data_IF_319594114965
#
_entry.id   IF_319594114965
#
_cell.length_a   1.000
_cell.length_b   1.000
_cell.length_c   1.000
_cell.angle_alpha   90.00
_cell.angle_beta   90.00
_cell.angle_gamma   90.00
#
_symmetry.space_group_name_H-M   'P 1'
#
loop_
_entity.id
_entity.type
_entity.pdbx_description
1 polymer ?
#
# COMPACT_ATOMS: atom_id res chain seq x y z
N UNK A 1 -74.77 49.34 24.03
CA UNK A 1 -73.70 49.90 23.97
C UNK A 1 -72.38 49.27 23.04
N UNK A 2 -71.86 50.28 22.62
CA UNK A 2 -70.96 49.97 21.50
C UNK A 2 -70.93 48.66 20.85
N UNK A 3 -70.47 48.23 19.50
CA UNK A 3 -69.52 49.03 18.51
C UNK A 3 -69.85 48.71 17.09
N UNK A 4 -69.29 49.54 15.73
CA UNK A 4 -69.33 49.36 14.33
C UNK A 4 -68.30 48.58 14.03
N UNK A 5 -68.23 48.07 12.91
CA UNK A 5 -67.30 48.05 11.65
C UNK A 5 -67.57 47.31 10.39
N UNK A 6 -68.97 47.72 9.57
CA UNK A 6 -68.07 48.06 7.72
C UNK A 6 -67.88 46.75 7.37
N UNK A 7 -68.02 47.21 6.47
CA UNK A 7 -67.98 45.96 5.06
C UNK A 7 -67.02 46.09 3.94
N UNK A 8 -66.92 45.40 2.79
CA UNK A 8 -66.35 45.71 1.50
C UNK A 8 -65.02 45.39 1.92
N UNK A 9 -64.05 44.81 0.38
CA UNK A 9 -64.36 43.92 -0.85
C UNK A 9 -63.55 43.37 -1.28
N UNK A 10 -63.68 42.07 -1.87
CA UNK A 10 -63.26 41.69 -3.17
C UNK A 10 -62.07 41.23 -3.73
N UNK A 11 -61.72 40.24 -4.67
CA UNK A 11 -60.98 40.24 -5.76
C UNK A 11 -59.79 39.25 -5.16
N UNK A 12 -59.75 38.43 -5.81
CA UNK A 12 -59.49 37.53 -7.26
C UNK A 12 -59.07 36.18 -7.20
N UNK A 13 -59.88 35.32 -8.01
CA UNK A 13 -58.67 34.39 -9.04
C UNK A 13 -58.66 32.81 -8.57
N UNK A 14 -59.67 31.53 -9.11
CA UNK A 14 -58.53 30.36 -9.36
C UNK A 14 -57.37 29.83 -9.98
N UNK A 15 -56.54 29.71 -9.53
CA UNK A 15 -55.41 28.70 -10.60
C UNK A 15 -55.48 27.31 -9.66
N UNK A 16 -56.50 26.34 -9.74
CA UNK A 16 -55.90 24.80 -9.66
C UNK A 16 -55.04 25.35 -10.75
N UNK A 17 -53.55 24.96 -10.91
CA UNK A 17 -52.97 24.05 -11.64
C UNK A 17 -51.82 23.35 -10.72
N UNK A 18 -51.47 21.35 -10.58
CA UNK A 18 -50.43 21.09 -10.49
C UNK A 18 -49.42 21.05 -9.44
N UNK A 19 -49.86 20.13 -8.60
CA UNK A 19 -48.63 19.94 -7.89
C UNK A 19 -48.00 18.65 -8.50
N UNK A 20 -46.79 19.19 -9.45
CA UNK A 20 -46.31 18.41 -9.84
C UNK A 20 -45.91 17.49 -8.45
N UNK A 21 -45.92 15.86 -8.53
CA UNK A 21 -44.95 15.31 -7.04
C UNK A 21 -43.88 15.51 -7.68
N UNK A 22 -42.62 16.37 -7.30
CA UNK A 22 -41.23 16.46 -7.49
C UNK A 22 -40.88 15.14 -6.65
N UNK A 23 -40.94 14.16 -7.29
CA UNK A 23 -39.99 12.81 -6.67
C UNK A 23 -38.57 12.81 -7.20
N UNK A 24 -37.96 13.18 -5.84
CA UNK A 24 -36.71 12.98 -5.84
C UNK A 24 -36.27 11.52 -6.22
N UNK A 25 -35.20 11.81 -7.04
CA UNK A 25 -34.60 10.94 -7.72
C UNK A 25 -34.44 9.94 -6.70
N UNK A 26 -34.10 8.70 -6.52
CA UNK A 26 -33.39 7.71 -5.70
C UNK A 26 -31.86 8.62 -5.86
N UNK A 27 -31.26 9.03 -5.08
CA UNK A 27 -29.88 9.88 -4.64
C UNK A 27 -29.24 8.02 -4.82
N UNK A 28 -28.68 8.19 -6.04
CA UNK A 28 -27.92 6.80 -6.04
C UNK A 28 -26.77 7.39 -4.76
N UNK A 29 -26.79 6.79 -3.93
CA UNK A 29 -25.57 6.96 -2.82
C UNK A 29 -24.60 6.32 -3.95
N UNK A 30 -23.52 7.53 -4.07
CA UNK A 30 -21.88 6.57 -4.01
C UNK A 30 -21.71 6.56 -3.22
N UNK A 31 -21.43 6.02 -2.35
CA UNK A 31 -20.48 4.85 -1.70
C UNK A 31 -19.06 5.61 -1.88
N UNK A 32 -18.72 7.08 -2.03
CA UNK A 32 -17.30 6.93 -2.04
C UNK A 32 -16.39 5.70 -1.27
N UNK A 33 -16.27 5.10 -2.30
CA UNK A 33 -14.93 4.13 -1.54
C UNK A 33 -13.82 5.09 -1.69
N UNK A 34 -13.66 5.61 -0.07
CA UNK A 34 -12.45 6.08 0.36
C UNK A 34 -11.48 5.53 -0.05
N UNK A 35 -10.87 5.57 -1.20
CA UNK A 35 -9.39 5.04 -1.90
C UNK A 35 -8.52 5.69 -0.34
N UNK A 36 -8.57 5.00 0.55
CA UNK A 36 -7.70 5.49 1.37
C UNK A 36 -6.34 4.46 0.95
N UNK A 37 -6.05 5.27 -0.52
CA UNK A 37 -5.27 4.09 -1.53
C UNK A 37 -3.96 3.90 -0.81
N UNK A 38 -4.22 2.48 0.01
CA UNK A 38 -2.81 1.35 -0.46
C UNK A 38 -2.85 1.17 -1.88
N UNK A 39 -0.92 1.30 -2.23
CA UNK A 39 -0.82 0.80 -3.71
C UNK A 39 -1.03 -0.48 -3.11
N UNK A 40 -0.43 -1.19 -2.69
CA UNK A 40 -0.23 -2.50 -2.74
C UNK A 40 -1.13 -3.50 -3.65
N UNK A 41 -0.29 -4.10 -4.48
CA UNK A 41 -0.97 -5.23 -5.24
C UNK A 41 -0.49 -6.38 -5.45
N UNK A 42 -1.05 -7.43 -5.65
CA UNK A 42 -1.30 -8.68 -5.00
C UNK A 42 -0.11 -9.24 -6.36
N UNK A 43 0.89 -10.25 -5.00
CA UNK A 43 1.68 -10.68 -6.20
C UNK A 43 1.55 -11.64 -7.31
N UNK A 44 1.88 -11.49 -8.37
CA UNK A 44 1.85 -12.04 -9.48
C UNK A 44 2.42 -12.94 -10.14
N UNK A 45 3.78 -13.55 -9.23
CA UNK A 45 4.59 -14.39 -9.27
C UNK A 45 4.99 -15.34 -7.81
N UNK A 46 5.86 -15.91 -8.30
CA UNK A 46 6.14 -17.10 -7.35
C UNK A 46 6.83 -16.54 -5.64
N UNK A 47 7.74 -15.02 -6.35
CA UNK A 47 8.42 -14.60 -5.14
C UNK A 47 7.82 -13.43 -4.87
N UNK A 48 6.90 -13.23 -3.79
CA UNK A 48 6.50 -12.23 -3.36
C UNK A 48 7.05 -11.49 -1.84
N UNK A 49 6.91 -9.95 -1.59
CA UNK A 49 7.16 -9.08 -0.68
C UNK A 49 6.59 -9.80 0.70
N UNK A 50 6.79 -10.04 1.85
CA UNK A 50 6.16 -10.58 2.88
C UNK A 50 6.56 -10.03 4.34
N UNK A 51 7.77 -9.12 4.12
CA UNK A 51 7.66 -8.36 5.20
C UNK A 51 8.34 -7.01 4.85
N UNK A 52 8.09 -6.05 6.40
CA UNK A 52 9.18 -4.97 5.64
C UNK A 52 9.21 -4.29 6.92
N UNK A 53 10.61 -3.49 7.39
CA UNK A 53 11.08 -2.70 8.58
C UNK A 53 11.10 -1.85 8.38
N UNK A 54 10.48 -0.68 7.96
CA UNK A 54 10.64 1.03 7.19
C UNK A 54 10.88 1.62 8.44
N UNK A 55 11.05 1.03 9.83
CA UNK A 55 11.30 1.89 10.65
C UNK A 55 11.63 1.48 11.87
N UNK A 56 13.05 1.34 12.08
CA UNK A 56 13.05 0.15 12.96
C UNK A 56 13.62 1.49 14.56
N UNK A 57 13.98 0.43 15.19
CA UNK A 57 14.35 1.43 16.30
C UNK A 57 15.83 1.79 16.58
N UNK A 58 15.83 3.38 16.59
CA UNK A 58 17.55 4.00 16.42
C UNK A 58 17.36 4.59 14.73
N UNK A 59 18.99 3.96 14.16
CA UNK A 59 19.22 4.76 13.20
C UNK A 59 18.90 3.81 11.80
N UNK A 60 17.76 3.73 10.62
CA UNK A 60 17.56 3.38 9.81
C UNK A 60 18.52 2.68 8.75
N UNK A 61 19.60 3.42 9.04
CA UNK A 61 21.11 2.97 8.39
C UNK A 61 21.54 1.96 8.96
N UNK A 62 21.35 1.60 10.25
CA UNK A 62 22.41 0.46 10.95
C UNK A 62 22.35 -1.04 10.53
N UNK A 63 22.94 -1.88 10.37
CA UNK A 63 23.22 -3.29 9.58
C UNK A 63 22.05 -3.80 10.28
N UNK A 64 21.48 -4.99 9.37
CA UNK A 64 20.37 -5.79 9.82
C UNK A 64 21.09 -6.67 11.17
N UNK A 65 20.18 -6.91 12.09
CA UNK A 65 18.32 -6.14 11.80
C UNK A 65 18.09 -5.00 12.43
N UNK A 66 18.84 -4.20 12.90
CA UNK A 66 18.40 -3.00 13.93
C UNK A 66 18.16 -1.88 12.29
N UNK A 67 18.07 -1.70 11.38
CA UNK A 67 18.49 -1.08 10.64
C UNK A 67 16.81 -1.16 9.66
N UNK A 68 16.67 -0.77 8.56
CA UNK A 68 15.76 -0.35 7.33
C UNK A 68 16.00 -2.49 6.62
N UNK A 69 14.99 -2.90 6.50
CA UNK A 69 15.32 -4.09 6.05
C UNK A 69 13.34 -4.56 5.19
N UNK A 70 13.33 -5.12 4.37
CA UNK A 70 12.58 -5.97 3.79
C UNK A 70 12.75 -7.38 3.24
N UNK A 71 11.95 -8.27 3.58
CA UNK A 71 11.83 -9.99 3.21
C UNK A 71 10.90 -10.24 1.73
N UNK A 72 11.34 -11.37 1.31
CA UNK A 72 10.81 -11.89 -0.15
C UNK A 72 10.48 -13.03 0.33
N UNK A 73 9.72 -14.07 0.14
CA UNK A 73 9.94 -15.42 0.31
C UNK A 73 9.17 -15.93 -0.97
N UNK A 74 9.19 -17.41 -1.34
CA UNK A 74 9.13 -17.90 -2.58
C UNK A 74 7.83 -18.98 -2.36
N UNK A 75 7.05 -18.71 -2.82
CA UNK A 75 5.57 -19.19 -2.75
C UNK A 75 5.26 -20.05 -3.62
N UNK A 76 5.76 -20.46 -4.47
CA UNK A 76 6.18 -21.14 -5.40
C UNK A 76 6.40 -22.79 -5.36
N UNK A 77 6.56 -23.57 -6.14
CA UNK A 77 7.00 -25.32 -5.87
C UNK A 77 8.41 -25.16 -6.30
N UNK A 78 8.86 -24.74 -6.56
CA UNK A 78 10.24 -24.90 -7.21
C UNK A 78 11.16 -23.49 -6.57
N UNK A 79 12.57 -23.93 -6.73
CA UNK A 79 13.97 -22.90 -6.39
C UNK A 79 13.80 -22.02 -7.54
N UNK A 80 14.00 -20.94 -7.08
CA UNK A 80 14.02 -19.80 -7.50
C UNK A 80 15.27 -18.81 -7.57
N UNK A 81 16.22 -18.76 -8.44
CA UNK A 81 17.76 -17.82 -8.94
C UNK A 81 17.06 -16.26 -8.96
N UNK A 82 17.42 -15.66 -7.94
CA UNK A 82 17.25 -14.14 -7.98
C UNK A 82 18.09 -13.32 -7.99
N UNK A 83 19.25 -13.64 -8.99
CA UNK A 83 20.04 -12.93 -9.58
C UNK A 83 19.47 -12.22 -10.59
N UNK A 84 19.58 -10.19 -10.30
CA UNK A 84 19.25 -9.42 -10.92
C UNK A 84 17.86 -9.05 -10.78
N UNK A 85 17.38 -9.31 -9.66
CA UNK A 85 15.66 -8.58 -9.08
C UNK A 85 16.49 -8.11 -8.46
N UNK A 86 15.46 -6.63 -8.78
CA UNK A 86 15.76 -5.62 -7.29
C UNK A 86 14.41 -4.94 -6.43
N UNK A 87 14.03 -3.97 -6.25
CA UNK A 87 13.50 -3.57 -5.48
C UNK A 87 13.06 -2.09 -5.69
N UNK A 88 12.65 -0.95 -5.89
CA UNK A 88 12.06 0.12 -5.40
C UNK A 88 11.67 0.91 -4.74
N UNK A 89 11.98 1.95 -4.02
CA UNK A 89 11.25 2.66 -3.02
C UNK A 89 10.52 3.76 -4.25
N UNK A 90 9.43 4.34 -3.50
CA UNK A 90 8.34 5.49 -3.92
C UNK A 90 9.33 6.62 -4.29
N UNK A 91 10.50 6.57 -4.19
CA UNK A 91 11.54 7.97 -4.13
C UNK A 91 12.11 7.40 -5.97
N UNK A 92 11.63 6.24 -6.10
CA UNK A 92 12.88 5.59 -6.98
C UNK A 92 14.27 5.43 -6.80
N UNK A 93 14.54 5.29 -6.50
CA UNK A 93 15.46 4.74 -5.45
C UNK A 93 15.81 3.12 -5.43
N UNK A 94 16.79 2.71 -6.46
CA UNK A 94 16.47 1.12 -6.52
C UNK A 94 17.74 0.28 -5.48
N UNK A 95 17.45 -1.05 -4.85
CA UNK A 95 18.45 -2.13 -4.37
C UNK A 95 18.04 -3.21 -5.65
N UNK A 96 19.19 -3.14 -6.11
CA UNK A 96 19.59 -4.44 -6.52
C UNK A 96 20.27 -5.89 -5.60
N UNK A 97 19.34 -6.73 -5.80
CA UNK A 97 19.93 -7.85 -4.90
C UNK A 97 21.13 -8.97 -5.00
N UNK A 98 21.68 -8.59 -4.61
CA UNK A 98 23.43 -8.52 -4.35
C UNK A 98 24.22 -9.08 -3.38
N UNK A 99 25.50 -8.78 -3.97
CA UNK A 99 26.91 -9.00 -1.51
C UNK A 99 26.02 -8.44 -0.93
N UNK A 100 25.70 -7.16 -1.46
CA UNK A 100 25.33 -5.65 -0.59
C UNK A 100 24.51 -5.79 -0.05
N UNK A 101 23.72 -6.35 -0.49
CA UNK A 101 21.86 -6.01 -0.10
C UNK A 101 21.44 -7.34 0.96
N UNK A 102 22.05 -8.53 0.08
CA UNK A 102 21.32 -10.00 0.35
C UNK A 102 22.33 -9.91 2.37
N UNK A 103 21.53 -9.56 2.94
CA UNK A 103 21.79 -10.47 4.72
C UNK A 103 22.08 -11.91 4.73
N UNK A 104 23.38 -12.03 5.04
CA UNK A 104 24.08 -13.26 5.03
C UNK A 104 24.52 -13.84 3.81
N UNK A 105 24.85 -12.66 2.78
CA UNK A 105 25.41 -13.23 1.25
C UNK A 105 26.97 -13.98 1.84
N UNK A 106 27.44 -14.88 0.81
CA UNK A 106 27.79 -15.97 0.80
C UNK A 106 28.75 -16.05 -0.16
N UNK A 107 29.65 -15.33 -1.01
CA UNK A 107 30.29 -15.86 -2.44
C UNK A 107 30.63 -17.28 -2.50
N UNK A 108 30.67 -18.05 -1.49
CA UNK A 108 30.92 -19.43 -1.60
C UNK A 108 30.06 -20.48 -2.08
N UNK A 109 28.74 -19.82 -1.40
CA UNK A 109 27.69 -20.46 -1.24
C UNK A 109 26.48 -19.79 -2.29
N UNK A 110 26.63 -20.85 -3.70
CA UNK A 110 25.26 -20.26 -4.33
C UNK A 110 24.23 -19.99 -4.26
N UNK A 111 23.57 -20.92 -2.80
CA UNK A 111 22.46 -20.96 -2.23
C UNK A 111 21.85 -19.66 -1.84
N UNK A 112 23.03 -18.89 -1.41
CA UNK A 112 22.31 -17.21 -1.03
C UNK A 112 21.71 -16.62 -2.27
N UNK A 113 21.72 -17.00 -3.52
CA UNK A 113 20.94 -16.24 -4.61
C UNK A 113 19.84 -16.95 -4.92
N UNK A 114 19.62 -18.42 -4.46
CA UNK A 114 17.93 -18.90 -4.51
C UNK A 114 17.42 -19.11 -3.26
N UNK A 115 16.00 -18.91 -3.59
CA UNK A 115 14.86 -19.35 -2.87
C UNK A 115 14.12 -20.14 -2.83
N UNK A 116 14.54 -21.46 -2.12
CA UNK A 116 13.72 -22.31 -2.14
C UNK A 116 12.30 -22.16 -1.65
N UNK A 117 11.48 -23.49 -1.83
CA UNK A 117 10.02 -23.19 -1.24
C UNK A 117 9.78 -22.98 0.12
N UNK A 118 8.66 -21.91 -0.27
CA UNK A 118 8.46 -21.74 1.15
C UNK A 118 9.64 -21.43 2.08
N UNK A 119 10.90 -20.85 2.02
CA UNK A 119 12.17 -20.17 2.45
C UNK A 119 11.73 -18.42 2.23
N UNK A 120 12.68 -17.68 2.81
CA UNK A 120 12.46 -16.23 2.67
C UNK A 120 14.02 -15.99 2.86
N UNK A 121 14.42 -14.63 1.60
CA UNK A 121 15.61 -13.83 2.03
C UNK A 121 15.23 -12.77 2.40
N UNK A 122 16.37 -12.07 3.11
CA UNK A 122 15.70 -10.45 3.77
C UNK A 122 17.07 -9.49 2.70
N UNK A 123 16.69 -8.68 2.48
CA UNK A 123 17.03 -7.45 1.88
C UNK A 123 17.35 -6.39 2.65
N UNK A 124 18.72 -6.25 2.61
CA UNK A 124 18.93 -4.54 3.75
C UNK A 124 19.71 -3.59 2.74
N UNK A 125 20.11 -2.46 3.42
CA UNK A 125 21.04 -1.56 3.07
C UNK A 125 22.41 -1.72 3.84
N UNK A 126 22.00 -2.49 5.09
CA UNK A 126 23.16 -3.26 5.66
C UNK A 126 24.10 -2.36 6.17
N UNK A 127 24.11 -1.01 6.71
CA UNK A 127 25.19 -0.19 7.19
C UNK A 127 25.06 0.98 6.48
N UNK A 128 24.48 1.30 5.11
CA UNK A 128 24.79 2.00 4.31
C UNK A 128 24.64 3.33 4.75
N UNK A 129 25.11 4.71 4.56
CA UNK A 129 24.88 6.05 5.21
C UNK A 129 23.96 6.42 4.56
N UNK A 130 22.70 5.63 3.94
CA UNK A 130 21.45 6.62 3.48
C UNK A 130 20.24 5.58 4.13
N UNK A 131 19.43 5.83 4.49
CA UNK A 131 17.91 5.13 4.51
C UNK A 131 17.61 4.65 3.37
N UNK A 132 16.67 4.14 2.87
CA UNK A 132 16.51 3.89 1.54
C UNK A 132 14.90 3.59 1.45
N UNK A 133 14.11 2.81 3.05
CA UNK A 133 12.50 2.92 3.13
C UNK A 133 12.50 4.73 3.77
N UNK A 134 10.63 4.49 3.34
CA UNK A 134 10.25 5.70 3.85
C UNK A 134 9.25 5.48 5.25
N UNK A 135 9.31 6.51 5.89
CA UNK A 135 8.68 5.98 6.90
C UNK A 135 6.95 6.45 7.00
N UNK A 136 6.74 7.17 5.57
CA UNK A 136 5.17 7.71 5.55
C UNK A 136 4.71 7.95 4.05
N UNK A 137 3.78 7.03 3.88
CA UNK A 137 3.22 7.24 2.24
C UNK A 137 4.46 6.06 1.09
N UNK A 138 5.11 5.15 1.70
CA UNK A 138 5.87 4.45 1.21
C UNK A 138 4.76 3.72 -0.59
N UNK A 139 5.91 3.44 -1.28
CA UNK A 139 5.45 2.05 -2.48
C UNK A 139 6.85 1.68 -2.52
N UNK A 140 6.44 -0.15 -2.14
CA UNK A 140 8.02 -0.93 -2.32
C UNK A 140 7.73 -2.08 -3.49
N UNK A 141 8.27 -1.56 -4.44
CA UNK A 141 8.08 -2.41 -5.85
C UNK A 141 8.76 -3.39 -6.15
N UNK A 142 8.54 -4.82 -6.27
CA UNK A 142 9.35 -5.79 -6.32
C UNK A 142 9.87 -6.01 -8.13
N UNK A 143 10.53 -6.28 -8.35
CA UNK A 143 11.06 -6.91 -9.69
C UNK A 143 11.98 -7.70 -10.32
N UNK A 144 11.80 -8.74 -10.92
CA UNK A 144 12.42 -9.56 -11.45
C UNK A 144 13.44 -9.14 -12.50
N UNK A 145 14.19 -9.83 -13.06
CA UNK A 145 15.55 -10.10 -13.83
C UNK A 145 14.90 -9.17 -15.12
N UNK A 146 14.02 -9.71 -15.24
CA UNK A 146 13.44 -8.77 -16.88
C UNK A 146 12.65 -7.55 -16.57
N UNK A 147 12.67 -6.76 -15.35
CA UNK A 147 11.84 -5.48 -15.31
C UNK A 147 10.89 -5.96 -15.45
N UNK A 148 9.62 -7.32 -15.02
CA UNK A 148 8.75 -7.62 -14.71
C UNK A 148 7.96 -6.88 -12.96
N UNK A 149 7.19 -6.22 -12.90
CA UNK A 149 6.99 -5.74 -11.69
C UNK A 149 6.49 -7.32 -11.13
N UNK A 150 6.85 -7.78 -9.97
CA UNK A 150 5.91 -9.21 -9.17
C UNK A 150 5.18 -8.48 -8.76
N UNK A 151 5.50 -8.13 -7.94
CA UNK A 151 5.03 -7.59 -6.30
C UNK A 151 5.12 -6.10 -5.67
N UNK A 152 4.34 -5.49 -5.18
CA UNK A 152 3.89 -4.17 -4.35
C UNK A 152 3.49 -4.48 -2.85
N UNK A 153 3.64 -3.40 -2.16
CA UNK A 153 4.00 -3.46 -0.56
C UNK A 153 3.56 -1.72 -0.53
N UNK A 154 2.61 -1.30 0.22
CA UNK A 154 2.24 0.30 0.59
C UNK A 154 2.28 0.12 1.99
N UNK A 155 2.54 1.34 2.77
CA UNK A 155 2.32 1.91 4.03
C UNK A 155 1.84 3.41 4.18
N UNK A 156 0.88 3.64 4.95
CA UNK A 156 0.70 5.17 5.29
C UNK A 156 1.30 5.65 6.03
N UNK A 157 1.88 4.91 7.00
CA UNK A 157 2.55 5.74 8.32
C UNK A 157 3.53 4.59 8.80
N UNK A 158 4.34 4.26 9.10
CA UNK A 158 6.02 3.35 9.59
C UNK A 158 5.58 3.71 11.24
N UNK A 159 5.00 3.44 12.18
CA UNK A 159 5.78 2.96 13.50
C UNK A 159 6.72 2.61 13.42
N UNK A 160 7.59 3.48 14.83
CA UNK A 160 8.56 2.71 15.30
C UNK A 160 8.94 1.59 15.66
N UNK A 161 9.81 0.57 15.47
CA UNK A 161 9.88 -0.61 16.09
C UNK A 161 9.19 -1.57 15.77
N UNK A 162 8.41 -1.27 14.71
CA UNK A 162 7.40 -2.58 13.74
C UNK A 162 7.92 -2.61 12.93
N UNK A 163 7.78 -3.71 12.32
CA UNK A 163 7.84 -4.46 11.47
C UNK A 163 6.37 -4.68 10.78
N UNK A 164 6.08 -4.55 9.49
CA UNK A 164 5.12 -4.98 8.54
C UNK A 164 4.76 -6.19 7.29
N UNK A 165 3.77 -6.77 7.97
CA UNK A 165 3.54 -8.39 7.27
C UNK A 165 2.32 -7.74 6.40
N UNK A 166 2.62 -8.92 5.06
CA UNK A 166 1.36 -9.31 4.27
C UNK A 166 0.48 -9.55 4.95
N UNK A 167 -1.23 -9.18 4.48
CA UNK A 167 -2.03 -9.83 4.90
C UNK A 167 -2.70 -10.53 4.09
N UNK A 168 -2.56 -11.50 4.38
CA UNK A 168 -3.03 -12.66 3.60
C UNK A 168 -4.63 -12.77 2.94
N UNK A 169 -4.96 -12.38 3.60
CA UNK A 169 -6.57 -12.28 3.21
C UNK A 169 -7.28 -11.26 2.53
N UNK A 170 -6.24 -10.20 2.67
CA UNK A 170 -6.28 -8.74 1.48
C UNK A 170 -5.16 -8.20 0.72
N UNK A 171 -4.50 -8.78 -0.46
CA UNK A 171 -3.29 -8.53 -0.97
C UNK A 171 -3.73 -7.21 -1.15
N UNK A 172 -4.39 -6.42 -1.37
CA UNK A 172 -4.38 -4.86 -1.94
C UNK A 172 -4.37 -4.03 -0.35
N UNK A 173 -4.81 -4.71 0.74
CA UNK A 173 -4.55 -3.89 2.27
C UNK A 173 -3.03 -3.23 2.07
N UNK A 174 -3.03 -2.04 2.48
CA UNK A 174 -1.65 -1.43 3.21
C UNK A 174 -1.23 -2.01 4.16
N UNK A 175 -0.49 -1.98 3.90
CA UNK A 175 0.39 -2.52 5.58
C UNK A 175 0.74 -1.96 6.97
#
# INVERSE_FOLDING_TARGET
>A
MTSRIKSFSLILVFLMSSFLAFIPAPELETQGFELTSGRASPCTGNICLSEAMPNPNGADTATWPNGEWFEITNTGTTNIDISGWYANNKNGNQIMFDSASIVGYNSSNPATWTIVPGDFLVLARNGSSMSWLTNSAETLELFDSSNSKQDEASWTSASSGSSYVENPADAYADW
#
